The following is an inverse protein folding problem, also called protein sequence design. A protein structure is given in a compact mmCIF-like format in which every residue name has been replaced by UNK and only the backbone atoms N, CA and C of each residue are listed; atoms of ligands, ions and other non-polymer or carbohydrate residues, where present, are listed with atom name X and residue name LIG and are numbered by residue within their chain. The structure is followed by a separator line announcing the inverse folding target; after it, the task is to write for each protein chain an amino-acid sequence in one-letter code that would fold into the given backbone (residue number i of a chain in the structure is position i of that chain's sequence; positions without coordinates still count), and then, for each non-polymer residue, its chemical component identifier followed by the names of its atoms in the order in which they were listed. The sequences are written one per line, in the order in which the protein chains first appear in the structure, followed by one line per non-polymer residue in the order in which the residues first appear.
data_IF_069502577180
#
_entry.id   IF_069502577180
#
_cell.length_a   1.000
_cell.length_b   1.000
_cell.length_c   1.000
_cell.angle_alpha   90.00
_cell.angle_beta   90.00
_cell.angle_gamma   90.00
#
_symmetry.space_group_name_H-M   'P 1'
#
loop_
_entity.id
_entity.type
_entity.pdbx_description
1 polymer ?
#
# COMPACT_ATOMS: atom_id res chain seq x y z
N UNK A 1 87.34 1.11 -14.40
CA UNK A 1 86.48 2.56 -13.92
C UNK A 1 85.30 2.70 -14.31
N UNK A 2 83.79 2.45 -14.04
CA UNK A 2 83.33 2.47 -12.81
C UNK A 2 81.53 1.59 -12.88
N UNK A 3 81.35 0.66 -12.47
CA UNK A 3 79.53 0.21 -12.29
C UNK A 3 79.31 0.94 -11.09
N UNK A 4 78.17 1.25 -10.96
CA UNK A 4 76.47 0.75 -12.09
C UNK A 4 75.35 2.02 -11.52
N UNK A 5 74.36 2.04 -12.40
CA UNK A 5 73.24 2.41 -11.65
C UNK A 5 71.78 1.31 -11.74
N UNK A 6 71.04 0.88 -10.59
CA UNK A 6 70.05 0.20 -10.40
C UNK A 6 68.87 0.97 -10.55
N UNK A 7 67.78 0.57 -11.73
CA UNK A 7 66.45 0.77 -11.12
C UNK A 7 65.67 -0.26 -11.86
N UNK A 8 64.89 -1.44 -11.02
CA UNK A 8 63.84 -2.19 -11.27
C UNK A 8 62.96 -1.52 -10.78
N UNK A 9 62.03 -1.35 -11.79
CA UNK A 9 60.81 -0.64 -12.03
C UNK A 9 59.85 -1.76 -12.89
N UNK A 10 59.55 -2.84 -12.19
CA UNK A 10 58.39 -3.80 -12.51
C UNK A 10 57.08 -3.62 -12.37
N UNK A 11 56.68 -2.82 -12.83
CA UNK A 11 54.95 -1.72 -12.67
C UNK A 11 54.17 -3.19 -13.13
N UNK A 12 54.12 -4.31 -11.73
CA UNK A 12 53.29 -5.02 -11.83
C UNK A 12 51.91 -4.56 -12.20
N UNK A 13 51.28 -5.04 -13.01
CA UNK A 13 49.52 -4.26 -13.35
C UNK A 13 48.89 -4.73 -11.92
N UNK A 14 48.75 -3.68 -11.53
CA UNK A 14 47.60 -3.98 -10.19
C UNK A 14 46.77 -4.90 -10.53
N UNK A 15 46.74 -6.49 -10.44
CA UNK A 15 45.60 -6.85 -10.95
C UNK A 15 44.85 -6.82 -10.27
N UNK A 16 42.79 -6.57 -9.96
CA UNK A 16 42.02 -6.25 -9.37
C UNK A 16 41.67 -7.50 -8.66
N UNK A 17 42.60 -8.00 -7.93
CA UNK A 17 42.57 -8.95 -6.88
C UNK A 17 41.88 -8.93 -5.66
N UNK A 18 40.67 -9.37 -6.17
CA UNK A 18 39.50 -9.35 -5.56
C UNK A 18 39.71 -10.87 -4.04
N UNK A 19 40.40 -10.05 -3.28
CA UNK A 19 40.82 -10.50 -2.11
C UNK A 19 39.05 -9.77 -1.24
N UNK A 20 37.98 -10.47 -1.35
CA UNK A 20 37.34 -10.40 -1.00
C UNK A 20 37.59 -10.74 0.52
N UNK A 21 37.45 -10.24 1.48
CA UNK A 21 37.26 -10.94 3.09
C UNK A 21 36.33 -11.83 3.19
N UNK A 22 36.57 -13.02 3.32
CA UNK A 22 35.80 -13.90 3.95
C UNK A 22 34.84 -13.51 5.20
N UNK A 23 34.93 -12.34 5.62
CA UNK A 23 34.27 -11.75 6.27
C UNK A 23 33.54 -10.87 6.01
N UNK A 24 33.81 -10.09 4.60
CA UNK A 24 33.01 -8.74 4.17
C UNK A 24 31.71 -9.99 3.20
N UNK A 25 32.31 -11.36 2.72
CA UNK A 25 31.43 -11.26 1.82
C UNK A 25 30.61 -12.39 3.16
N UNK A 26 30.31 -12.83 4.22
CA UNK A 26 29.59 -13.06 4.98
C UNK A 26 28.84 -12.13 5.69
N UNK A 27 29.30 -10.86 5.55
CA UNK A 27 28.34 -9.45 5.99
C UNK A 27 27.29 -9.66 4.94
N UNK A 28 28.13 -9.13 3.48
CA UNK A 28 27.76 -9.22 2.13
C UNK A 28 25.91 -10.11 2.19
N UNK A 29 26.20 -11.50 2.90
CA UNK A 29 25.73 -12.74 2.50
C UNK A 29 24.13 -12.50 3.55
N UNK A 30 24.38 -11.99 4.50
CA UNK A 30 23.60 -11.47 5.99
C UNK A 30 22.69 -10.33 5.35
N UNK A 31 23.45 -8.89 4.79
CA UNK A 31 22.51 -8.06 4.20
C UNK A 31 21.82 -8.20 3.35
N UNK A 32 22.07 -9.55 1.95
CA UNK A 32 21.46 -9.66 1.24
C UNK A 32 19.95 -10.66 2.10
N UNK A 33 20.26 -11.31 2.74
CA UNK A 33 19.21 -12.38 3.64
C UNK A 33 18.38 -11.56 4.27
N UNK A 34 18.69 -10.11 5.00
CA UNK A 34 18.06 -9.37 5.86
C UNK A 34 17.58 -8.19 4.41
N UNK A 35 17.56 -7.90 3.53
CA UNK A 35 16.87 -7.42 2.60
C UNK A 35 16.05 -8.68 1.71
N UNK A 36 16.39 -9.50 1.44
CA UNK A 36 15.14 -10.52 1.12
C UNK A 36 14.08 -10.71 1.87
N UNK A 37 14.43 -11.04 3.08
CA UNK A 37 12.92 -10.75 4.28
C UNK A 37 12.61 -9.50 4.29
N UNK A 38 12.70 -8.31 3.97
CA UNK A 38 12.37 -7.07 3.87
C UNK A 38 12.00 -7.51 2.79
N UNK A 39 12.20 -7.81 1.47
CA UNK A 39 11.21 -7.95 0.45
C UNK A 39 10.09 -8.53 0.74
N UNK A 40 10.51 -9.91 1.08
CA UNK A 40 9.72 -10.52 1.67
C UNK A 40 7.78 -10.23 2.18
N UNK A 41 8.97 -9.26 3.46
CA UNK A 41 8.07 -8.90 4.58
C UNK A 41 6.92 -7.49 3.99
N UNK A 42 7.73 -6.93 2.78
CA UNK A 42 7.25 -5.57 2.05
C UNK A 42 6.08 -6.80 1.00
N UNK A 43 6.58 -7.28 0.86
CA UNK A 43 5.72 -8.31 -0.32
C UNK A 43 4.47 -7.94 0.62
N UNK A 44 4.33 -8.96 1.80
CA UNK A 44 3.16 -9.57 2.54
C UNK A 44 3.00 -8.38 3.12
N UNK A 45 2.98 -7.16 3.89
CA UNK A 45 2.46 -5.73 4.17
C UNK A 45 2.33 -4.92 2.50
N UNK A 46 2.48 -4.68 1.17
CA UNK A 46 2.04 -4.53 -0.03
C UNK A 46 0.75 -5.30 -0.45
N UNK A 47 0.61 -6.94 0.38
CA UNK A 47 -0.44 -7.61 0.10
C UNK A 47 -0.99 -7.01 1.56
N UNK A 48 -1.09 -6.28 2.23
CA UNK A 48 -1.84 -6.11 3.24
C UNK A 48 -3.36 -5.15 3.36
N UNK A 49 -3.28 -5.02 1.47
CA UNK A 49 -4.71 -5.54 0.82
C UNK A 49 -4.96 -6.26 -0.34
N UNK A 50 -5.94 -7.11 0.44
CA UNK A 50 -5.94 -8.02 -1.08
C UNK A 50 -6.82 -7.12 -2.55
N UNK A 51 -6.12 -7.46 -3.62
CA UNK A 51 -6.82 -6.98 -4.45
C UNK A 51 -8.41 -6.93 -4.41
N UNK A 52 -9.07 -8.19 -3.63
CA UNK A 52 -10.52 -8.15 -3.66
C UNK A 52 -10.94 -7.31 -2.48
N UNK A 53 -10.62 -6.84 -1.81
CA UNK A 53 -10.11 -6.14 -0.57
C UNK A 53 -10.74 -4.49 -0.82
N UNK A 54 -9.93 -3.82 -1.80
CA UNK A 54 -9.82 -2.97 -2.10
C UNK A 54 -10.83 -2.37 -3.43
N UNK A 55 -11.50 -3.75 -4.09
CA UNK A 55 -12.58 -3.74 -5.35
C UNK A 55 -13.56 -3.67 -4.86
N UNK A 56 -13.70 -4.36 -3.22
CA UNK A 56 -15.03 -4.73 -2.43
C UNK A 56 -15.24 -2.88 -2.16
N UNK A 57 -14.21 -2.12 -1.31
CA UNK A 57 -14.82 -0.86 -0.95
C UNK A 57 -15.02 0.17 -2.54
N UNK A 58 -14.34 -0.19 -4.03
CA UNK A 58 -15.03 0.44 -4.77
C UNK A 58 -15.96 0.17 -5.37
N UNK A 59 -16.96 -1.26 -5.01
CA UNK A 59 -17.93 -1.84 -5.28
C UNK A 59 -18.90 -0.96 -4.24
N UNK A 60 -19.06 -0.68 -3.15
CA UNK A 60 -19.63 -0.29 -2.01
C UNK A 60 -19.71 1.07 -2.35
N UNK A 61 -18.76 2.11 -2.70
CA UNK A 61 -18.81 3.38 -3.63
C UNK A 61 -19.68 3.80 -4.34
N UNK A 62 -19.41 2.37 -5.46
CA UNK A 62 -20.43 2.53 -6.53
C UNK A 62 -21.74 2.25 -6.72
N UNK A 63 -22.17 1.27 -5.64
CA UNK A 63 -23.26 1.16 -4.71
C UNK A 63 -23.89 2.25 -4.19
N UNK A 64 -23.15 2.72 -3.28
CA UNK A 64 -23.71 4.15 -2.79
C UNK A 64 -24.25 5.33 -3.57
N UNK A 65 -23.14 5.51 -4.84
CA UNK A 65 -23.58 6.60 -5.82
C UNK A 65 -24.86 6.30 -6.37
N UNK A 66 -25.17 4.87 -7.15
CA UNK A 66 -26.10 4.33 -8.07
C UNK A 66 -27.44 4.39 -6.83
N UNK A 67 -27.76 4.45 -5.48
CA UNK A 67 -28.82 4.83 -4.57
C UNK A 67 -28.71 6.22 -4.34
N UNK A 68 -27.47 6.76 -4.57
CA UNK A 68 -27.98 8.32 -4.64
C UNK A 68 -28.82 9.11 -5.46
N UNK A 69 -28.29 8.70 -6.72
CA UNK A 69 -29.06 9.01 -8.01
C UNK A 69 -30.30 8.43 -7.98
N UNK A 70 -31.05 7.32 -7.99
CA UNK A 70 -32.04 6.80 -7.45
C UNK A 70 -32.94 7.52 -6.91
N UNK A 71 -32.21 7.57 -5.68
CA UNK A 71 -33.20 8.30 -4.23
C UNK A 71 -33.72 9.99 -4.91
N UNK A 72 -32.64 10.47 -5.50
CA UNK A 72 -32.35 12.11 -6.49
C UNK A 72 -33.47 11.88 -7.35
N UNK A 73 -33.89 11.23 -8.12
CA UNK A 73 -34.98 10.44 -8.92
C UNK A 73 -36.18 10.70 -8.34
N UNK A 74 -36.11 9.61 -7.19
CA UNK A 74 -37.85 9.67 -6.71
C UNK A 74 -37.98 11.09 -5.72
N UNK A 75 -36.94 11.87 -5.56
CA UNK A 75 -37.68 12.69 -4.90
C UNK A 75 -37.62 14.24 -5.99
N UNK A 76 -37.56 14.02 -7.12
CA UNK A 76 -37.56 14.88 -7.99
C UNK A 76 -39.69 14.86 -8.22
N UNK A 77 -40.71 13.46 -7.89
CA UNK A 77 -41.97 13.41 -7.91
C UNK A 77 -42.46 14.60 -7.07
N UNK A 78 -41.45 14.76 -5.95
CA UNK A 78 -42.74 15.75 -4.63
C UNK A 78 -42.45 17.16 -4.97
N UNK A 79 -43.31 18.24 -4.54
CA UNK A 79 -43.23 19.17 -4.35
C UNK A 79 -41.96 19.48 -3.06
N UNK A 80 -41.47 20.49 -3.78
CA UNK A 80 -40.62 21.00 -2.55
C UNK A 80 -40.92 21.72 -1.65
N UNK A 81 -40.28 21.16 -0.25
CA UNK A 81 -40.96 21.61 1.11
C UNK A 81 -42.42 20.84 1.46
N UNK A 82 -43.12 20.17 0.79
CA UNK A 82 -44.05 19.61 0.88
C UNK A 82 -44.18 18.80 2.07
N UNK A 83 -45.18 18.63 2.98
CA UNK A 83 -44.85 17.30 4.14
C UNK A 83 -44.37 15.93 3.72
N UNK A 84 -44.85 15.46 2.41
CA UNK A 84 -44.76 14.33 2.07
C UNK A 84 -43.34 14.38 1.30
N UNK A 85 -42.86 15.46 0.72
CA UNK A 85 -41.26 15.14 0.61
C UNK A 85 -40.14 15.78 1.32
N UNK A 86 -40.30 16.54 2.19
CA UNK A 86 -39.50 16.26 3.22
C UNK A 86 -39.27 15.24 4.02
N UNK A 87 -40.74 14.39 4.56
CA UNK A 87 -40.60 13.14 5.03
C UNK A 87 -39.90 12.02 4.40
N UNK A 88 -40.09 11.74 2.56
CA UNK A 88 -39.58 11.39 1.82
C UNK A 88 -38.16 11.54 1.30
N UNK A 89 -37.60 13.02 1.95
CA UNK A 89 -36.28 13.39 1.59
C UNK A 89 -34.88 12.97 3.06
N UNK A 90 -35.94 12.86 4.23
CA UNK A 90 -35.69 13.00 5.60
C UNK A 90 -35.27 10.74 5.28
N UNK A 91 -35.99 10.39 5.02
CA UNK A 91 -35.95 8.87 4.86
C UNK A 91 -34.79 8.29 4.06
N UNK A 92 -34.65 9.34 2.83
CA UNK A 92 -33.42 8.81 1.36
C UNK A 92 -32.68 9.36 2.36
N UNK A 93 -32.23 10.68 3.22
CA UNK A 93 -31.09 10.66 4.14
C UNK A 93 -30.67 9.56 4.78
N UNK A 94 -31.64 9.14 5.48
CA UNK A 94 -31.21 7.92 6.87
C UNK A 94 -30.65 6.96 5.68
N UNK A 95 -31.14 6.08 4.57
CA UNK A 95 -30.49 5.40 3.92
C UNK A 95 -29.04 5.56 3.58
N UNK A 96 -29.16 6.82 2.91
CA UNK A 96 -27.49 7.22 2.75
C UNK A 96 -26.31 7.51 3.84
N UNK A 97 -26.94 8.13 4.88
CA UNK A 97 -25.51 7.79 5.68
C UNK A 97 -25.94 6.34 6.31
N UNK A 98 -26.81 5.77 6.72
CA UNK A 98 -26.73 4.04 6.82
C UNK A 98 -25.54 3.54 6.19
N UNK A 99 -25.60 3.48 4.54
CA UNK A 99 -24.72 3.01 3.82
C UNK A 99 -23.59 3.48 3.82
N UNK A 100 -23.17 5.35 4.40
CA UNK A 100 -22.14 5.60 4.57
C UNK A 100 -21.61 5.13 5.64
N UNK A 101 -22.19 4.71 6.31
CA UNK A 101 -21.74 4.38 8.06
C UNK A 101 -21.19 2.57 7.36
N UNK A 102 -22.05 2.41 6.60
CA UNK A 102 -21.19 0.50 6.67
C UNK A 102 -19.90 0.57 5.88
N UNK A 103 -19.89 1.60 5.21
CA UNK A 103 -18.73 1.71 3.91
C UNK A 103 -17.45 2.37 4.68
N UNK A 104 -17.75 3.05 5.72
CA UNK A 104 -16.87 3.50 6.16
C UNK A 104 -16.23 2.82 7.65
N UNK A 105 -16.89 1.67 8.01
CA UNK A 105 -16.20 0.57 9.02
C UNK A 105 -15.64 -0.33 8.06
N UNK A 106 -15.90 -0.72 7.21
CA UNK A 106 -15.00 -1.44 5.95
C UNK A 106 -13.85 -0.33 5.56
N UNK A 107 -13.77 0.94 5.28
CA UNK A 107 -12.37 1.15 5.28
C UNK A 107 -11.32 1.28 6.29
N UNK A 108 -12.30 1.37 7.79
CA UNK A 108 -11.65 1.60 9.16
C UNK A 108 -10.82 0.14 9.25
N UNK A 109 -12.03 -1.37 9.13
CA UNK A 109 -11.35 -2.74 8.93
C UNK A 109 -10.14 -2.78 7.81
N UNK A 110 -9.85 -2.00 7.18
CA UNK A 110 -8.17 -1.90 6.19
C UNK A 110 -7.61 -1.53 6.86
N UNK A 111 -7.55 -0.48 8.12
CA UNK A 111 -6.42 -0.04 8.56
C UNK A 111 -5.35 -1.36 9.04
N UNK A 112 -4.17 -0.96 8.79
CA UNK A 112 -3.42 -2.39 9.44
C UNK A 112 -3.06 -2.60 10.84
N UNK A 113 -3.12 -1.02 11.14
CA UNK A 113 -2.60 -1.20 12.40
C UNK A 113 -4.42 -1.16 13.45
N UNK A 114 -5.05 -1.91 12.51
CA UNK A 114 -6.70 -2.31 13.26
C UNK A 114 -6.07 -3.90 13.26
N UNK A 115 -5.85 -4.29 12.31
CA UNK A 115 -5.51 -6.29 12.00
C UNK A 115 -3.92 -6.62 12.85
N UNK A 116 -3.40 -5.81 14.01
CA UNK A 116 -2.19 -6.13 14.69
C UNK A 116 -3.01 -6.11 15.83
N UNK A 117 -4.02 -6.51 16.13
CA UNK A 117 -4.45 -6.13 17.65
C UNK A 117 -4.72 -7.85 18.47
N UNK A 118 -4.45 -9.04 17.79
CA UNK A 118 -4.44 -10.04 18.57
C UNK A 118 -2.31 -10.74 18.00
N UNK A 119 -1.61 -10.17 18.64
CA UNK A 119 -0.69 -11.06 19.57
C UNK A 119 0.00 -10.70 20.74
#
# INVERSE_FOLDING_TARGET
MAKPDTSTENTFCHTHSFHTDPVEVKHMEKSLLRLLHDFNSCKSRLRGYSLDQMEHIRNQQESLARLHFELASKGECFSPLSENGIRVANENMDKLMSRLETLSEYIEDLNPRNQSLWV
#
